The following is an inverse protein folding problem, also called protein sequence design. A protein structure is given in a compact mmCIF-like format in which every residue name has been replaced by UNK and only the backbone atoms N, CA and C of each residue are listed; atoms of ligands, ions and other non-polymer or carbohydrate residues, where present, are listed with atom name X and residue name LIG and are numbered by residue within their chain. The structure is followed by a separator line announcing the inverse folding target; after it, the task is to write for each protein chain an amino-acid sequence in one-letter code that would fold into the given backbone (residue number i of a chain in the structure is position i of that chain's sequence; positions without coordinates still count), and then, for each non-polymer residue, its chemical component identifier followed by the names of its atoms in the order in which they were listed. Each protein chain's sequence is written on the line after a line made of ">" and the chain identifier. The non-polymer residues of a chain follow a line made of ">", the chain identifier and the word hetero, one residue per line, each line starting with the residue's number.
data_IF_532984974623
#
_entry.id   IF_532984974623
#
_cell.length_a   1.000
_cell.length_b   1.000
_cell.length_c   1.000
_cell.angle_alpha   90.00
_cell.angle_beta   90.00
_cell.angle_gamma   90.00
#
_symmetry.space_group_name_H-M   'P 1'
#
loop_
_entity.id
_entity.type
_entity.pdbx_description
1 polymer ?
#
# COMPACT_ATOMS: atom_id res chain seq x y z
N UNK A 1 9.10 4.80 14.32
CA UNK A 1 8.92 6.01 14.16
C UNK A 1 7.48 6.58 14.73
N UNK A 2 7.50 7.36 15.65
CA UNK A 2 6.10 7.40 16.42
C UNK A 2 5.78 9.05 15.53
N UNK A 3 4.11 8.64 14.96
CA UNK A 3 4.15 9.52 14.16
C UNK A 3 3.29 10.64 15.07
N UNK A 4 2.96 11.65 15.18
CA UNK A 4 2.13 12.51 16.39
C UNK A 4 1.72 13.76 15.40
N UNK A 5 0.60 13.75 15.39
CA UNK A 5 -0.05 15.01 14.73
C UNK A 5 -0.37 16.27 15.44
N UNK A 6 0.76 17.63 15.18
CA UNK A 6 0.64 18.77 15.81
C UNK A 6 0.35 19.99 15.08
N UNK A 7 -0.65 19.91 14.26
CA UNK A 7 -1.13 21.23 13.43
C UNK A 7 -0.29 22.62 13.45
N UNK A 8 -0.32 23.06 15.27
CA UNK A 8 0.12 24.06 15.23
C UNK A 8 1.92 24.51 15.89
N UNK A 9 2.37 23.70 15.64
CA UNK A 9 4.31 23.35 15.44
C UNK A 9 4.67 23.89 14.79
N UNK A 10 4.29 24.41 13.85
CA UNK A 10 4.85 24.89 12.26
C UNK A 10 4.83 25.83 12.41
N UNK A 11 4.00 26.80 13.43
CA UNK A 11 4.10 28.43 13.66
C UNK A 11 4.48 28.66 14.48
N UNK A 12 5.89 27.45 15.26
CA UNK A 12 6.63 28.27 16.64
C UNK A 12 7.74 27.17 16.42
N UNK A 13 8.17 26.38 15.70
CA UNK A 13 9.41 25.76 15.44
C UNK A 13 10.05 26.44 13.96
N UNK A 14 11.07 26.14 14.37
CA UNK A 14 12.28 26.62 13.43
C UNK A 14 13.26 26.07 13.30
N UNK A 15 14.43 25.61 12.05
CA UNK A 15 15.29 24.62 12.03
C UNK A 15 16.29 24.51 13.11
N UNK A 16 16.34 23.73 13.70
CA UNK A 16 17.61 23.75 14.63
C UNK A 16 16.81 23.44 15.88
N UNK A 17 15.56 23.87 16.59
CA UNK A 17 14.86 23.65 17.65
C UNK A 17 14.69 22.48 18.63
N UNK A 18 14.80 22.36 19.57
CA UNK A 18 14.69 21.31 20.04
C UNK A 18 13.32 20.96 20.37
N UNK A 19 12.48 19.65 19.94
CA UNK A 19 11.41 19.48 19.94
C UNK A 19 11.44 18.37 21.62
N UNK A 20 10.75 18.24 22.36
CA UNK A 20 10.55 17.39 23.81
C UNK A 20 8.81 16.51 23.16
N UNK A 21 8.94 15.23 22.92
CA UNK A 21 8.05 14.69 23.16
C UNK A 21 7.31 14.26 24.31
N UNK A 22 5.98 14.70 24.75
CA UNK A 22 6.02 13.58 26.18
C UNK A 22 4.75 13.01 25.63
N UNK A 23 4.80 11.58 25.95
CA UNK A 23 4.20 10.44 25.30
C UNK A 23 2.78 10.18 26.31
N UNK A 24 3.41 9.97 27.47
CA UNK A 24 2.44 10.49 28.09
C UNK A 24 1.14 10.77 28.55
N UNK A 25 1.59 11.95 28.84
CA UNK A 25 1.52 13.53 28.41
C UNK A 25 0.19 14.01 27.48
N UNK A 26 0.80 13.16 26.55
CA UNK A 26 -0.04 13.40 24.76
C UNK A 26 0.51 15.18 24.67
N UNK A 27 1.85 15.05 24.81
CA UNK A 27 2.34 17.09 24.68
C UNK A 27 3.62 16.51 23.72
N UNK A 28 3.85 18.28 23.19
CA UNK A 28 4.92 18.35 22.38
C UNK A 28 5.32 19.83 22.69
N UNK A 29 6.33 19.91 23.20
CA UNK A 29 7.06 20.92 23.77
C UNK A 29 7.75 21.32 22.55
N UNK A 30 8.11 22.96 22.11
CA UNK A 30 9.32 23.61 21.62
C UNK A 30 9.38 25.12 22.25
N UNK A 31 10.11 25.89 22.52
CA UNK A 31 10.53 26.88 22.32
C UNK A 31 9.70 27.51 23.54
N UNK A 32 9.64 26.84 24.77
CA UNK A 32 8.57 27.15 26.13
C UNK A 32 6.86 26.94 25.49
N UNK A 33 6.85 26.58 24.63
CA UNK A 33 5.02 26.38 24.22
C UNK A 33 4.98 24.94 23.94
N UNK A 34 4.08 24.39 24.99
CA UNK A 34 3.27 23.15 24.74
C UNK A 34 2.03 22.77 24.03
N UNK A 35 1.82 21.92 23.60
CA UNK A 35 0.94 21.68 22.38
C UNK A 35 0.44 20.05 22.70
N UNK A 36 -0.90 20.06 22.76
CA UNK A 36 -1.47 18.53 22.47
C UNK A 36 -1.27 18.20 21.54
N UNK A 37 -0.86 16.76 21.54
CA UNK A 37 -1.02 16.08 20.30
C UNK A 37 -2.42 14.64 20.22
N UNK A 38 -2.51 14.12 19.42
CA UNK A 38 -3.57 13.46 19.11
C UNK A 38 -3.42 12.10 20.04
N UNK A 39 -4.27 11.16 20.60
CA UNK A 39 -4.14 10.01 21.70
C UNK A 39 -3.19 9.37 20.90
N UNK A 40 -2.07 8.80 21.54
CA UNK A 40 -1.30 7.65 20.88
C UNK A 40 -2.05 6.31 21.06
N UNK A 41 -2.61 5.49 20.04
CA UNK A 41 -3.09 4.55 20.16
C UNK A 41 -2.23 3.56 20.91
N UNK A 42 -3.14 2.43 22.12
CA UNK A 42 -2.19 1.85 23.14
C UNK A 42 -0.88 1.06 22.34
N UNK A 43 -1.44 -0.03 21.05
CA UNK A 43 -0.40 -0.65 20.54
C UNK A 43 0.75 0.35 19.82
N UNK A 44 0.54 1.51 19.38
CA UNK A 44 1.62 2.17 19.03
C UNK A 44 2.91 2.48 20.21
N UNK A 45 1.84 3.39 21.66
CA UNK A 45 2.91 3.50 22.59
C UNK A 45 3.50 2.07 23.25
N UNK A 46 2.65 0.82 23.09
CA UNK A 46 3.23 0.00 24.01
C UNK A 46 4.67 -0.18 22.63
N UNK A 47 4.74 -0.58 21.68
CA UNK A 47 5.85 -0.58 20.78
C UNK A 47 7.04 0.35 21.11
N UNK A 48 6.22 1.87 21.15
CA UNK A 48 7.65 2.59 21.92
C UNK A 48 7.88 2.38 22.78
N UNK A 49 7.42 2.41 24.21
CA UNK A 49 7.34 1.99 25.17
C UNK A 49 8.27 0.65 25.33
N UNK A 50 8.38 -0.51 24.53
CA UNK A 50 9.25 -1.57 24.29
C UNK A 50 10.26 -1.10 23.94
N UNK A 51 10.87 -0.18 23.28
CA UNK A 51 12.03 0.30 22.73
C UNK A 51 12.46 -0.09 20.75
N UNK A 52 10.88 0.12 20.18
CA UNK A 52 10.92 -0.30 18.96
C UNK A 52 9.88 -1.72 18.49
N UNK A 53 9.49 -1.27 16.97
CA UNK A 53 8.86 -2.81 16.99
C UNK A 53 9.24 -3.91 16.91
N UNK A 54 10.79 -4.29 16.49
CA UNK A 54 11.85 -5.45 16.88
C UNK A 54 11.54 -6.09 18.20
N UNK A 55 12.12 -4.92 19.37
CA UNK A 55 11.71 -5.48 20.85
C UNK A 55 10.49 -5.96 21.26
N UNK A 56 9.68 -5.06 20.74
CA UNK A 56 8.17 -5.53 20.97
C UNK A 56 7.47 -6.85 20.48
N UNK A 57 7.81 -6.86 19.13
CA UNK A 57 7.72 -8.19 18.66
C UNK A 57 9.00 -9.54 19.34
N UNK A 58 9.82 -9.21 19.85
CA UNK A 58 10.17 -9.91 20.59
C UNK A 58 10.00 -10.51 21.79
N UNK A 59 9.29 -9.35 23.17
CA UNK A 59 8.69 -9.71 24.06
C UNK A 59 7.33 -10.37 23.65
N UNK A 60 6.70 -9.76 22.99
CA UNK A 60 5.64 -10.41 22.28
C UNK A 60 5.57 -12.28 21.90
N UNK A 61 6.95 -12.33 21.56
CA UNK A 61 6.74 -13.80 21.25
C UNK A 61 7.73 -14.63 22.59
N UNK A 62 8.40 -13.92 23.43
CA UNK A 62 8.74 -14.75 24.72
C UNK A 62 7.57 -15.08 25.48
N UNK A 63 6.99 -13.87 25.61
CA UNK A 63 5.23 -13.92 26.34
C UNK A 63 4.21 -15.03 25.53
N UNK A 64 4.83 -15.58 24.80
CA UNK A 64 3.88 -16.49 24.24
C UNK A 64 2.64 -15.78 23.76
N UNK A 65 2.39 -14.80 23.58
CA UNK A 65 1.44 -13.74 23.28
C UNK A 65 1.25 -13.44 21.67
N UNK A 66 1.65 -13.88 20.90
CA UNK A 66 2.15 -13.41 19.49
C UNK A 66 0.74 -12.48 18.75
N UNK A 67 -0.38 -13.03 18.85
CA UNK A 67 -1.43 -12.89 18.22
C UNK A 67 -2.66 -12.13 18.76
N UNK A 68 -3.22 -11.82 17.95
CA UNK A 68 -5.12 -10.83 18.55
C UNK A 68 -6.02 -11.50 18.39
N UNK A 69 -6.48 -11.67 18.66
CA UNK A 69 -7.84 -12.40 18.50
C UNK A 69 -8.95 -11.33 17.15
N UNK A 70 -8.46 -11.17 16.02
CA UNK A 70 -8.99 -10.61 14.80
C UNK A 70 -10.24 -11.35 14.37
N UNK A 71 -11.32 -11.04 14.04
CA UNK A 71 -12.54 -11.75 13.32
C UNK A 71 -12.97 -10.78 12.80
N UNK A 72 -12.32 -10.86 11.21
CA UNK A 72 -12.91 -10.17 10.23
C UNK A 72 -14.70 -10.67 9.99
N UNK A 73 -15.22 -8.69 9.43
CA UNK A 73 -16.42 -9.54 9.26
C UNK A 73 -17.19 -10.03 8.00
N UNK A 74 -18.08 -9.77 8.49
CA UNK A 74 -18.92 -10.44 7.11
C UNK A 74 -19.00 -9.71 5.83
N UNK A 75 -19.03 -10.21 4.78
CA UNK A 75 -18.85 -9.24 3.57
C UNK A 75 -20.77 -8.35 3.81
N UNK A 76 -21.92 -8.56 4.47
CA UNK A 76 -22.84 -7.80 4.45
C UNK A 76 -22.92 -7.05 5.31
N UNK A 77 -21.90 -6.91 6.22
CA UNK A 77 -21.71 -5.89 7.30
C UNK A 77 -20.42 -4.80 6.49
N UNK A 78 -19.70 -5.30 5.24
CA UNK A 78 -19.21 -4.67 4.72
C UNK A 78 -19.69 -3.57 3.44
N UNK A 79 -21.04 -4.09 3.08
CA UNK A 79 -22.02 -3.44 1.98
C UNK A 79 -22.86 -2.38 2.97
N UNK A 80 -22.58 -2.03 3.83
CA UNK A 80 -22.53 -0.86 4.76
C UNK A 80 -22.63 0.23 4.20
N UNK A 81 -23.38 1.53 3.98
CA UNK A 81 -22.99 2.82 3.00
C UNK A 81 -22.35 3.34 3.79
N UNK A 82 -22.09 4.52 3.43
CA UNK A 82 -21.12 5.61 4.13
C UNK A 82 -19.50 5.11 4.57
N UNK A 83 -19.10 4.17 3.82
CA UNK A 83 -17.80 4.25 3.78
C UNK A 83 -17.28 4.28 2.24
N UNK A 84 -15.48 4.29 2.16
CA UNK A 84 -14.73 4.62 1.05
C UNK A 84 -14.47 3.24 0.77
N UNK A 85 -13.63 2.92 -0.55
CA UNK A 85 -13.38 1.33 -0.10
C UNK A 85 -12.12 1.01 0.40
N UNK A 86 -11.30 1.73 0.83
CA UNK A 86 -10.59 1.88 1.88
C UNK A 86 -10.96 1.34 3.40
N UNK A 87 -11.45 2.40 3.59
CA UNK A 87 -12.50 1.63 4.69
C UNK A 87 -13.20 0.43 4.96
N UNK A 88 -14.22 0.18 3.48
CA UNK A 88 -14.44 -0.71 3.97
C UNK A 88 -13.50 -2.15 3.94
N UNK A 89 -12.68 -1.90 3.38
CA UNK A 89 -11.55 -3.37 3.41
C UNK A 89 -10.55 -3.19 4.72
N UNK A 90 -10.41 -1.94 4.88
CA UNK A 90 -9.50 -2.04 6.63
C UNK A 90 -10.70 -2.32 7.49
N UNK A 91 -12.07 -1.88 7.77
CA UNK A 91 -12.78 -2.04 8.43
C UNK A 91 -13.27 -3.89 8.85
N UNK A 92 -13.42 -4.15 7.50
CA UNK A 92 -13.49 -5.65 7.56
C UNK A 92 -12.68 -6.77 8.35
N UNK A 93 -11.25 -5.87 7.60
CA UNK A 93 -10.07 -7.09 7.94
C UNK A 93 -9.64 -6.72 9.37
N UNK A 94 -9.80 -5.47 10.05
CA UNK A 94 -9.74 -5.12 11.63
C UNK A 94 -10.52 -5.70 12.46
N UNK A 95 -11.74 -6.43 11.56
CA UNK A 95 -13.18 -6.88 12.57
C UNK A 95 -14.17 -5.21 13.05
N UNK A 96 -13.64 -4.19 12.64
CA UNK A 96 -14.25 -2.93 13.25
C UNK A 96 -15.05 -2.83 12.61
N UNK A 97 -16.82 -2.40 13.29
CA UNK A 97 -18.06 -2.13 12.74
C UNK A 97 -17.66 -0.33 12.36
N UNK A 98 -16.69 0.29 12.65
CA UNK A 98 -16.38 1.47 12.42
C UNK A 98 -15.70 2.09 11.93
N UNK A 99 -15.01 2.86 11.29
CA UNK A 99 -13.65 3.17 11.10
C UNK A 99 -14.12 4.53 10.30
N UNK A 100 -12.62 5.95 10.60
CA UNK A 100 -12.58 7.02 10.18
C UNK A 100 -11.16 7.28 9.63
N UNK A 101 -10.96 8.35 8.55
CA UNK A 101 -9.71 8.74 8.49
C UNK A 101 -9.12 9.18 9.45
N UNK A 102 -7.87 8.84 9.65
CA UNK A 102 -7.02 8.68 10.97
C UNK A 102 -6.62 7.58 11.99
N UNK A 103 -7.90 6.65 11.99
CA UNK A 103 -7.81 5.98 12.73
C UNK A 103 -7.00 4.93 12.84
N UNK A 104 -6.06 4.47 13.85
CA UNK A 104 -5.26 3.20 13.84
C UNK A 104 -5.26 1.81 14.29
N UNK A 105 -5.55 0.71 12.89
CA UNK A 105 -6.52 -0.30 12.48
C UNK A 105 -5.02 -1.11 12.82
N UNK A 106 -5.84 -2.58 13.69
CA UNK A 106 -4.49 -4.14 13.30
C UNK A 106 -5.58 -4.49 12.75
N UNK A 107 -4.70 -4.90 11.49
CA UNK A 107 -5.47 -5.65 10.29
C UNK A 107 -4.40 -7.27 9.96
N UNK A 108 -5.02 -8.35 10.00
CA UNK A 108 -4.55 -9.55 9.20
C UNK A 108 -4.53 -9.63 8.04
N UNK A 109 -3.17 -9.15 7.45
CA UNK A 109 -2.86 -9.46 6.03
C UNK A 109 -3.02 -10.67 5.12
N UNK A 110 -3.74 -10.34 4.06
CA UNK A 110 -4.01 -11.79 3.64
C UNK A 110 -2.91 -12.68 3.07
N UNK A 111 -1.75 -11.58 2.18
CA UNK A 111 -0.78 -12.10 0.73
C UNK A 111 0.30 -10.99 1.21
N UNK A 112 1.20 -11.79 1.47
CA UNK A 112 3.19 -11.42 1.61
C UNK A 112 3.37 -11.45 0.22
N UNK A 113 4.27 -10.53 -0.05
CA UNK A 113 5.60 -11.08 -1.05
C UNK A 113 6.80 -10.18 -0.81
N UNK A 114 7.93 -11.11 -0.80
CA UNK A 114 9.32 -10.87 -0.57
C UNK A 114 9.52 -10.58 -1.87
N UNK A 115 10.03 -9.64 -1.94
CA UNK A 115 11.24 -9.59 -3.30
C UNK A 115 12.76 -9.64 -3.15
N UNK A 116 13.44 -9.92 -4.39
CA UNK A 116 15.06 -10.74 -3.68
C UNK A 116 16.19 -9.16 -3.18
N UNK A 117 15.55 -8.05 -3.28
CA UNK A 117 16.97 -7.32 -2.82
C UNK A 117 16.76 -7.36 -0.94
N UNK A 118 15.48 -7.37 -0.81
CA UNK A 118 15.03 -7.64 0.50
C UNK A 118 15.66 -8.52 1.95
N UNK A 119 15.72 -9.91 0.79
CA UNK A 119 15.69 -11.31 1.71
C UNK A 119 16.78 -10.82 2.42
N UNK A 120 18.50 -10.76 2.20
CA UNK A 120 19.12 -10.44 3.20
C UNK A 120 18.68 -10.10 4.62
N UNK A 121 18.42 -8.61 4.53
CA UNK A 121 17.83 -7.52 5.50
C UNK A 121 16.84 -9.17 6.45
N UNK A 122 15.69 -9.12 5.77
CA UNK A 122 14.99 -9.74 6.17
C UNK A 122 15.36 -10.86 7.18
N UNK A 123 15.79 -11.99 6.71
CA UNK A 123 16.62 -13.07 7.27
C UNK A 123 17.24 -12.34 8.55
N UNK A 124 18.21 -11.91 8.40
CA UNK A 124 18.95 -11.11 9.82
C UNK A 124 18.01 -10.69 10.63
N UNK A 125 17.10 -9.85 10.10
CA UNK A 125 16.06 -9.39 10.87
C UNK A 125 14.68 -10.61 12.04
N UNK A 126 14.58 -11.42 11.39
CA UNK A 126 14.01 -12.54 11.44
C UNK A 126 15.02 -13.47 12.54
N UNK A 127 16.44 -13.61 11.87
CA UNK A 127 17.21 -14.26 12.85
C UNK A 127 17.71 -13.09 14.30
N UNK A 128 17.53 -11.89 14.54
CA UNK A 128 17.40 -10.80 15.62
C UNK A 128 16.68 -11.51 16.65
N UNK A 129 15.24 -11.32 16.10
CA UNK A 129 14.14 -11.61 16.56
C UNK A 129 13.99 -13.43 17.30
N UNK A 130 15.08 -13.91 16.65
CA UNK A 130 14.68 -15.41 17.37
C UNK A 130 13.64 -16.23 16.78
N UNK A 131 13.10 -15.73 15.95
CA UNK A 131 11.42 -16.82 15.31
C UNK A 131 11.82 -17.79 14.87
N UNK A 132 11.71 -18.79 15.36
CA UNK A 132 11.46 -20.21 14.58
C UNK A 132 10.43 -20.45 13.24
N UNK A 133 9.46 -19.52 13.72
CA UNK A 133 8.04 -19.95 13.18
C UNK A 133 7.68 -18.60 12.45
N UNK A 134 7.11 -18.59 11.35
CA UNK A 134 5.99 -17.52 10.80
C UNK A 134 4.72 -17.94 11.04
N UNK A 135 3.67 -16.84 11.31
CA UNK A 135 2.19 -17.25 11.13
C UNK A 135 2.06 -18.44 10.35
N UNK A 136 1.51 -18.04 9.20
CA UNK A 136 1.06 -18.59 7.85
C UNK A 136 2.38 -18.56 6.70
N UNK A 137 2.97 -20.07 6.37
CA UNK A 137 3.78 -19.76 5.35
C UNK A 137 3.24 -19.61 3.96
N UNK A 138 1.56 -20.48 3.81
CA UNK A 138 1.22 -20.32 2.90
C UNK A 138 0.48 -18.91 2.79
N UNK A 139 0.46 -17.65 3.24
CA UNK A 139 0.35 -16.47 2.64
C UNK A 139 1.62 -15.61 1.96
N UNK A 140 2.88 -16.48 1.97
CA UNK A 140 4.13 -15.59 1.32
C UNK A 140 4.08 -16.24 0.18
N UNK A 141 4.79 -15.01 -0.63
CA UNK A 141 5.60 -15.46 -1.70
C UNK A 141 6.82 -14.78 -1.98
N UNK A 142 7.95 -15.36 -2.46
CA UNK A 142 9.11 -14.89 -2.60
C UNK A 142 9.40 -14.87 -3.81
N UNK A 143 9.63 -13.88 -4.67
CA UNK A 143 9.95 -13.13 -5.77
C UNK A 143 11.54 -12.97 -6.02
N UNK A 144 12.11 -13.22 -7.32
CA UNK A 144 13.30 -13.26 -7.32
C UNK A 144 13.10 -12.73 -9.30
N UNK A 145 13.51 -11.16 -8.81
CA UNK A 145 12.97 -10.12 -10.18
C UNK A 145 13.68 -9.11 -10.36
N UNK A 146 14.69 -8.35 -9.41
CA UNK A 146 15.40 -7.60 -9.65
C UNK A 146 17.12 -7.78 -9.20
N UNK A 147 17.37 -8.79 -8.80
CA UNK A 147 18.87 -9.42 -9.09
C UNK A 147 18.68 -10.76 -9.94
N UNK A 148 18.00 -11.45 -9.64
CA UNK A 148 17.97 -12.75 -10.99
C UNK A 148 16.89 -12.44 -12.06
N UNK A 149 17.05 -12.91 -12.82
CA UNK A 149 18.03 -14.16 -12.96
C UNK A 149 19.69 -13.27 -13.60
N UNK A 150 19.69 -11.96 -13.83
CA UNK A 150 20.92 -11.20 -14.50
C UNK A 150 21.74 -10.89 -13.20
N UNK A 151 21.80 -11.64 -12.12
CA UNK A 151 23.00 -11.53 -11.20
C UNK A 151 24.35 -11.17 -11.55
N UNK A 152 24.79 -10.61 -11.35
CA UNK A 152 26.81 -9.58 -11.82
C UNK A 152 27.83 -9.28 -10.55
N UNK A 153 26.53 -8.99 -9.39
CA UNK A 153 27.62 -8.73 -8.31
C UNK A 153 27.31 -10.17 -7.14
N UNK A 154 28.02 -9.69 -5.83
CA UNK A 154 28.38 -11.08 -5.16
C UNK A 154 27.06 -10.78 -4.29
N UNK A 155 26.83 -9.40 -3.97
CA UNK A 155 25.54 -9.50 -3.39
C UNK A 155 24.04 -9.70 -3.78
N UNK A 156 23.78 -10.16 -4.91
CA UNK A 156 23.07 -10.24 -5.96
C UNK A 156 23.06 -12.13 -5.49
N UNK A 157 23.52 -12.78 -5.62
CA UNK A 157 23.43 -13.98 -5.25
C UNK A 157 23.81 -14.09 -3.28
N UNK A 158 23.93 -13.57 -3.05
CA UNK A 158 24.20 -13.45 -1.38
C UNK A 158 22.29 -12.94 -1.10
N UNK A 159 21.85 -12.06 -1.43
CA UNK A 159 20.21 -12.03 -1.53
C UNK A 159 19.50 -13.49 -1.88
N UNK A 160 19.63 -14.05 -3.34
CA UNK A 160 19.16 -15.17 -3.53
C UNK A 160 20.00 -16.31 -2.74
N UNK A 161 20.79 -16.50 -2.17
CA UNK A 161 20.78 -17.60 -0.90
C UNK A 161 19.72 -17.32 0.08
N UNK A 162 19.93 -16.14 0.45
CA UNK A 162 19.05 -15.36 1.61
C UNK A 162 17.67 -15.96 1.51
N UNK A 163 17.27 -15.23 0.10
CA UNK A 163 15.95 -16.30 0.13
C UNK A 163 15.21 -17.57 -0.37
N UNK A 164 16.44 -18.68 -0.65
CA UNK A 164 16.10 -20.00 -0.28
C UNK A 164 16.51 -20.22 1.32
N UNK A 165 17.47 -19.40 1.91
CA UNK A 165 17.73 -19.80 3.74
C UNK A 165 16.26 -19.73 4.00
N UNK A 166 15.43 -18.59 4.07
CA UNK A 166 13.84 -17.76 4.57
C UNK A 166 13.31 -18.69 3.95
N UNK A 167 12.91 -19.44 2.93
CA UNK A 167 11.65 -20.40 2.41
C UNK A 167 11.97 -21.91 2.82
N UNK A 168 13.33 -21.66 2.72
CA UNK A 168 13.52 -23.16 3.68
C UNK A 168 13.06 -23.65 4.93
N UNK A 169 13.57 -22.44 5.66
CA UNK A 169 13.49 -22.41 7.36
C UNK A 169 12.28 -22.28 7.33
N UNK A 170 11.55 -21.40 7.04
CA UNK A 170 9.74 -20.88 7.29
C UNK A 170 8.86 -22.13 6.38
N UNK A 171 9.42 -22.37 6.12
CA UNK A 171 8.63 -22.90 4.94
C UNK A 171 7.58 -22.69 3.98
N UNK A 172 8.00 -21.79 3.31
CA UNK A 172 7.37 -21.31 2.20
C UNK A 172 7.77 -21.82 1.40
N UNK A 173 6.34 -22.12 0.03
CA UNK A 173 6.67 -22.66 -1.01
C UNK A 173 6.11 -21.97 -2.05
N UNK A 174 5.50 -20.72 -2.13
CA UNK A 174 5.42 -19.77 -3.34
C UNK A 174 6.72 -19.15 -3.43
N UNK A 175 7.32 -19.95 -4.89
CA UNK A 175 8.67 -18.75 -5.06
C UNK A 175 8.67 -18.81 -6.75
N UNK A 176 8.74 -17.83 -6.74
CA UNK A 176 9.32 -17.26 -8.10
C UNK A 176 10.65 -17.19 -8.22
N UNK A 177 11.42 -17.75 -9.56
CA UNK A 177 12.96 -17.60 -9.41
C UNK A 177 12.98 -16.81 -11.06
N UNK A 178 13.18 -16.09 -11.85
CA UNK A 178 13.77 -15.11 -12.90
C UNK A 178 12.13 -15.70 -13.70
N UNK A 179 11.07 -15.69 -13.54
CA UNK A 179 9.65 -15.87 -13.95
C UNK A 179 8.76 -14.47 -14.55
N UNK A 180 9.37 -13.50 -14.01
CA UNK A 180 8.46 -12.41 -14.37
C UNK A 180 8.63 -11.49 -13.51
N UNK A 181 8.36 -10.19 -13.53
CA UNK A 181 7.93 -8.69 -12.62
C UNK A 181 7.07 -9.37 -11.72
N UNK A 182 7.66 -9.09 -10.30
CA UNK A 182 7.06 -9.75 -8.85
C UNK A 182 5.22 -9.55 -8.62
N UNK A 183 4.87 -7.72 -9.39
CA UNK A 183 3.77 -7.23 -9.50
C UNK A 183 2.80 -8.43 -10.27
N UNK A 184 3.35 -8.42 -11.58
CA UNK A 184 2.79 -9.46 -12.44
C UNK A 184 2.35 -10.77 -12.06
N UNK A 185 3.52 -11.29 -11.55
CA UNK A 185 3.51 -12.33 -10.91
C UNK A 185 2.07 -12.97 -10.35
N UNK A 186 2.39 -11.83 -8.77
CA UNK A 186 1.29 -11.71 -8.18
C UNK A 186 -0.28 -11.64 -8.22
N UNK A 187 -0.11 -10.66 -9.05
CA UNK A 187 -2.20 -10.92 -9.99
C UNK A 187 -2.17 -11.35 -11.16
N UNK A 188 -1.04 -12.37 -12.01
CA UNK A 188 -1.53 -13.33 -12.75
C UNK A 188 -1.71 -14.61 -12.09
N UNK A 189 -1.08 -14.85 -10.85
CA UNK A 189 -0.87 -16.52 -10.11
C UNK A 189 -2.22 -15.69 -9.37
N UNK A 190 -3.07 -15.10 -8.88
CA UNK A 190 -4.20 -14.68 -8.30
C UNK A 190 -3.72 -14.86 -6.80
N UNK A 191 -2.45 -14.18 -6.52
CA UNK A 191 -2.51 -14.22 -5.39
C UNK A 191 -2.75 -13.57 -4.14
N UNK A 192 -3.29 -11.83 -4.19
CA UNK A 192 -3.97 -11.09 -3.97
C UNK A 192 -5.35 -10.86 -4.64
N UNK A 193 -6.02 -11.06 -3.56
CA UNK A 193 -7.99 -10.99 -4.64
C UNK A 193 -8.44 -9.84 -4.27
N UNK A 194 -9.47 -9.28 -4.50
CA UNK A 194 -10.49 -8.40 -4.47
C UNK A 194 -10.69 -8.38 -3.14
N UNK A 195 -10.83 -7.07 -2.25
CA UNK A 195 -11.15 -6.78 -0.97
C UNK A 195 -10.20 -7.73 0.02
N UNK A 196 -8.89 -7.93 -0.37
CA UNK A 196 -7.71 -8.00 0.73
C UNK A 196 -6.89 -7.49 0.78
N UNK A 197 -6.30 -7.39 1.90
CA UNK A 197 -5.25 -6.97 2.26
C UNK A 197 -3.54 -7.63 1.89
N UNK A 198 -2.95 -7.17 1.05
CA UNK A 198 -1.45 -7.49 0.45
C UNK A 198 -0.29 -6.75 0.95
N UNK A 199 0.69 -6.91 1.68
CA UNK A 199 1.64 -6.07 1.83
C UNK A 199 3.49 -7.01 0.99
N UNK A 200 4.11 -6.00 0.59
CA UNK A 200 5.21 -6.27 0.10
C UNK A 200 6.26 -5.58 0.65
N UNK A 201 7.34 -6.37 0.23
CA UNK A 201 8.83 -5.25 0.58
C UNK A 201 9.10 -4.29 -0.88
N UNK A 202 8.27 -3.96 -1.50
CA UNK A 202 8.45 -3.70 -2.79
C UNK A 202 7.41 -2.19 -2.97
N UNK A 203 7.54 -0.93 -3.16
CA UNK A 203 7.02 0.35 -2.77
C UNK A 203 5.65 0.12 -4.20
N UNK A 204 5.70 -0.51 -5.58
CA UNK A 204 4.87 -0.59 -6.28
C UNK A 204 3.82 -1.76 -5.90
N UNK A 205 3.61 -1.95 -4.68
CA UNK A 205 2.48 -2.55 -4.26
C UNK A 205 1.23 -2.83 -4.28
N UNK A 206 1.09 -1.58 -4.71
CA UNK A 206 -0.14 -0.35 -4.71
C UNK A 206 -0.55 -1.21 -6.10
N UNK A 207 0.05 -1.74 -7.13
CA UNK A 207 -0.92 -2.44 -8.11
C UNK A 207 -1.71 -2.92 -8.02
N UNK A 208 -2.05 -3.85 -6.87
CA UNK A 208 -3.13 -5.00 -7.01
C UNK A 208 -4.14 -4.31 -6.82
N UNK A 209 -4.27 -2.71 -6.03
CA UNK A 209 -5.42 -2.25 -6.00
C UNK A 209 -6.03 -1.94 -7.60
N UNK A 210 -5.54 -2.27 -8.80
CA UNK A 210 -6.24 -2.37 -9.93
C UNK A 210 -7.11 -3.69 -9.86
N UNK A 211 -7.21 -4.72 -8.72
CA UNK A 211 -8.33 -5.66 -8.47
C UNK A 211 -8.81 -5.33 -7.38
N UNK A 212 -8.88 -3.83 -6.86
CA UNK A 212 -9.77 -3.82 -5.64
C UNK A 212 -9.11 -4.32 -4.24
N UNK A 213 -8.19 -4.47 -4.45
CA UNK A 213 -7.33 -4.56 -3.17
C UNK A 213 -6.66 -3.78 -2.11
N UNK A 214 -6.67 -3.12 -0.97
CA UNK A 214 -5.95 -2.75 -0.12
C UNK A 214 -4.54 -2.92 0.13
N UNK A 215 -3.55 -2.70 -0.87
CA UNK A 215 -2.05 -3.06 -1.04
C UNK A 215 -0.91 -1.66 -0.87
N UNK A 216 -0.08 -2.18 -0.36
CA UNK A 216 0.98 -1.18 0.70
C UNK A 216 2.13 -1.72 0.41
N UNK A 217 3.38 -1.27 0.27
CA UNK A 217 4.65 -1.26 0.51
C UNK A 217 5.15 -1.25 2.16
N UNK A 218 5.63 -2.01 2.84
CA UNK A 218 5.97 -1.92 4.12
C UNK A 218 7.71 -1.96 4.26
N UNK A 219 8.39 -1.61 5.01
CA UNK A 219 9.77 -2.20 5.64
C UNK A 219 10.21 -2.84 6.04
N UNK A 220 11.14 -3.78 6.32
CA UNK A 220 11.66 -5.07 6.42
C UNK A 220 11.55 -5.20 7.54
N UNK A 221 11.60 -4.69 8.88
CA UNK A 221 10.97 -4.79 10.24
C UNK A 221 9.58 -4.74 10.44
N UNK A 222 8.58 -4.31 9.30
CA UNK A 222 7.44 -4.64 9.57
C UNK A 222 7.24 -5.63 8.96
N UNK A 223 7.71 -6.03 7.90
CA UNK A 223 7.68 -7.59 7.49
C UNK A 223 7.66 -9.00 8.00
N UNK A 224 8.99 -8.32 8.93
CA UNK A 224 9.29 -9.33 9.41
C UNK A 224 8.72 -9.75 10.96
N UNK A 225 7.98 -8.59 11.78
CA UNK A 225 6.88 -8.43 12.43
C UNK A 225 5.67 -9.49 12.11
N UNK A 226 5.28 -8.77 10.48
CA UNK A 226 4.30 -9.64 10.47
C UNK A 226 4.05 -10.72 9.83
N UNK A 227 5.15 -11.45 9.50
CA UNK A 227 5.28 -12.89 8.97
C UNK A 227 4.97 -13.37 10.25
N UNK A 228 5.72 -12.97 11.43
CA UNK A 228 5.74 -13.71 12.60
C UNK A 228 4.58 -13.55 13.68
N UNK A 229 3.75 -12.27 13.47
CA UNK A 229 2.48 -11.81 14.36
C UNK A 229 1.64 -12.62 13.27
N UNK A 230 1.46 -12.65 12.05
CA UNK A 230 0.42 -12.59 11.54
C UNK A 230 -0.78 -11.10 11.47
N UNK A 231 -0.21 -10.43 11.99
CA UNK A 231 -0.84 -8.59 12.26
C UNK A 231 0.06 -7.44 11.57
N UNK A 232 -0.77 -7.09 11.36
CA UNK A 232 0.11 -5.56 10.79
C UNK A 232 -0.64 -4.41 11.09
N UNK A 233 -0.38 -2.96 11.46
CA UNK A 233 -1.59 -1.95 12.24
C UNK A 233 -1.11 -0.95 10.57
N UNK A 234 -2.28 -0.20 10.27
CA UNK A 234 -2.41 0.85 9.23
C UNK A 234 -3.28 1.99 10.08
N UNK A 235 -3.08 3.15 9.94
CA UNK A 235 -3.78 4.28 9.68
C UNK A 235 -4.28 4.53 8.60
N UNK A 236 -6.15 4.36 9.12
CA UNK A 236 -7.03 4.38 7.90
C UNK A 236 -6.55 5.81 7.04
N UNK A 237 -6.47 5.63 5.68
CA UNK A 237 -6.19 7.02 4.86
C UNK A 237 -7.48 7.63 4.78
N UNK A 238 -7.53 9.19 4.27
CA UNK A 238 -8.43 9.71 3.15
C UNK A 238 -8.70 9.32 2.35
N UNK A 239 -9.39 9.52 1.47
CA UNK A 239 -9.72 9.03 0.39
C UNK A 239 -10.40 9.88 -0.70
N UNK A 240 -9.32 10.03 -1.80
CA UNK A 240 -9.47 11.05 -3.31
C UNK A 240 -10.40 10.37 -4.08
N UNK A 241 -11.72 10.42 -4.62
CA UNK A 241 -12.58 9.75 -5.63
C UNK A 241 -12.19 10.74 -6.88
N UNK A 242 -11.73 9.56 -7.96
CA UNK A 242 -11.51 9.91 -8.65
C UNK A 242 -12.31 9.03 -10.41
N UNK A 243 -13.07 10.08 -10.63
CA UNK A 243 -13.95 10.08 -11.92
C UNK A 243 -13.70 9.83 -13.29
N UNK A 244 -13.31 8.97 -13.80
CA UNK A 244 -13.38 8.50 -15.43
C UNK A 244 -14.44 8.30 -16.58
N UNK A 245 -14.63 9.59 -16.66
CA UNK A 245 -15.63 9.86 -18.01
C UNK A 245 -15.20 9.34 -19.57
N UNK A 246 -15.65 9.40 -20.33
CA UNK A 246 -15.43 9.28 -21.81
C UNK A 246 -15.00 7.89 -22.52
N UNK A 247 -14.30 7.72 -23.14
CA UNK A 247 -13.39 6.65 -23.50
C UNK A 247 -12.34 7.09 -24.25
N UNK A 248 -11.13 6.00 -23.75
CA UNK A 248 -9.73 6.25 -24.26
C UNK A 248 -9.78 6.38 -26.39
N UNK A 249 -9.07 7.62 -26.28
CA UNK A 249 -8.70 7.52 -27.84
C UNK A 249 -7.46 6.60 -28.27
N UNK A 250 -7.97 6.01 -29.69
CA UNK A 250 -6.53 5.25 -30.38
C UNK A 250 -5.44 6.06 -30.07
N UNK A 251 -4.55 5.43 -29.67
CA UNK A 251 -3.04 5.61 -29.49
C UNK A 251 -3.41 6.44 -27.96
N UNK A 252 -4.03 7.05 -27.11
CA UNK A 252 -3.52 6.87 -25.66
C UNK A 252 -3.94 6.08 -24.91
N UNK A 253 -2.99 5.66 -24.03
CA UNK A 253 -3.24 4.57 -23.00
C UNK A 253 -3.41 4.91 -21.54
N UNK A 254 -3.72 3.77 -20.88
CA UNK A 254 -3.98 3.86 -19.32
C UNK A 254 -3.05 4.59 -18.95
N UNK A 255 -1.79 4.39 -19.23
CA UNK A 255 -0.29 5.15 -18.29
C UNK A 255 -0.66 6.79 -18.59
N UNK A 256 -1.40 7.36 -19.65
CA UNK A 256 -1.34 8.53 -20.05
C UNK A 256 -2.72 8.85 -18.98
N UNK A 257 -3.41 8.48 -18.82
CA UNK A 257 -4.63 8.96 -17.65
C UNK A 257 -3.75 8.78 -16.35
N UNK A 258 -3.07 8.51 -15.69
CA UNK A 258 -2.46 8.16 -14.50
C UNK A 258 -1.29 10.00 -14.72
N UNK A 259 -0.64 9.61 -15.63
CA UNK A 259 0.26 10.59 -15.95
C UNK A 259 -0.41 11.85 -16.17
N UNK A 260 -1.51 12.22 -16.71
CA UNK A 260 -2.44 13.13 -16.48
C UNK A 260 -2.89 13.81 -15.35
N UNK A 261 -3.28 12.42 -14.35
CA UNK A 261 -3.72 12.82 -13.13
C UNK A 261 -2.42 13.64 -11.89
N UNK A 262 -1.16 12.51 -12.40
CA UNK A 262 0.00 13.14 -11.25
C UNK A 262 0.02 14.34 -12.09
N UNK A 263 -0.03 15.18 -12.93
CA UNK A 263 0.93 16.30 -13.29
C UNK A 263 -0.41 17.01 -12.50
N UNK A 264 -1.72 16.85 -12.58
CA UNK A 264 -2.82 17.66 -11.89
C UNK A 264 -2.49 17.52 -10.45
N UNK A 265 -1.91 17.05 -9.78
CA UNK A 265 -2.25 16.44 -8.17
C UNK A 265 -0.83 16.53 -7.46
N UNK A 266 0.08 16.70 -8.76
CA UNK A 266 1.47 16.00 -8.16
C UNK A 266 1.36 14.93 -7.39
N UNK A 267 3.35 15.12 -7.10
CA UNK A 267 4.12 13.92 -7.04
C UNK A 267 3.35 13.62 -4.89
N UNK A 268 2.90 14.72 -4.61
CA UNK A 268 2.83 14.69 -3.13
C UNK A 268 0.94 15.02 -2.73
N UNK A 269 0.38 15.29 -3.82
CA UNK A 269 -1.10 15.72 -3.96
C UNK A 269 -2.13 14.15 -3.54
N UNK A 270 -1.61 13.30 -3.11
CA UNK A 270 -2.15 11.73 -2.85
C UNK A 270 -1.33 11.52 -1.65
N UNK A 271 -0.49 12.43 -0.80
CA UNK A 271 0.49 11.80 0.24
C UNK A 271 -0.69 11.32 1.35
N UNK A 272 0.20 10.19 1.67
CA UNK A 272 -0.74 9.04 2.73
C UNK A 272 -2.31 8.73 2.66
N UNK A 273 -2.70 8.78 1.50
CA UNK A 273 -4.38 8.89 0.55
C UNK A 273 -4.92 7.45 -0.24
N UNK A 274 -5.46 7.20 -0.08
CA UNK A 274 -6.72 6.58 -1.26
C UNK A 274 -6.46 7.18 -2.48
N UNK A 275 -6.07 6.57 -3.87
CA UNK A 275 -6.96 7.27 -4.90
C UNK A 275 -7.93 6.25 -5.03
N UNK A 276 -9.13 6.40 -5.20
CA UNK A 276 -10.37 5.48 -5.63
C UNK A 276 -10.97 5.44 -7.16
N UNK A 277 -10.77 4.76 -8.14
CA UNK A 277 -10.91 5.39 -9.40
C UNK A 277 -12.22 4.18 -9.66
N UNK A 278 -13.27 5.14 -10.57
CA UNK A 278 -14.34 4.74 -10.37
C UNK A 278 -15.06 5.57 -12.10
N UNK A 279 -16.29 5.03 -12.69
CA UNK A 279 -16.80 6.21 -13.70
C UNK A 279 -17.26 5.38 -15.45
N UNK A 280 -17.20 5.41 -16.05
CA UNK A 280 -17.30 5.01 -17.32
C UNK A 280 -16.51 4.13 -17.84
N UNK A 281 -15.11 4.90 -18.01
CA UNK A 281 -13.75 4.77 -18.71
C UNK A 281 -12.98 3.75 -17.56
N UNK A 282 -13.41 3.89 -16.44
CA UNK A 282 -12.02 2.84 -15.04
C UNK A 282 -13.10 1.85 -15.35
N UNK A 283 -14.86 1.48 -15.83
CA UNK A 283 -15.20 0.17 -15.72
C UNK A 283 -15.18 -0.10 -17.50
N UNK A 284 -14.64 0.75 -18.49
CA UNK A 284 -13.73 0.08 -19.68
C UNK A 284 -12.27 -0.30 -19.87
N UNK A 285 -11.87 -0.47 -18.93
CA UNK A 285 -10.57 -0.51 -18.58
C UNK A 285 -10.28 -2.11 -18.40
N UNK A 286 -9.41 -2.62 -19.19
CA UNK A 286 -8.95 -4.27 -18.75
C UNK A 286 -7.93 -4.15 -17.77
N UNK A 287 -8.28 -5.24 -17.13
CA UNK A 287 -7.56 -5.74 -15.47
C UNK A 287 -6.01 -5.04 -16.14
N UNK A 288 -5.07 -5.28 -17.05
CA UNK A 288 -3.76 -4.59 -17.36
C UNK A 288 -3.82 -2.69 -17.40
N UNK A 289 -4.79 -2.71 -18.02
CA UNK A 289 -5.09 -1.46 -17.76
C UNK A 289 -5.65 -0.89 -16.29
N UNK A 290 -5.66 -1.24 -15.43
CA UNK A 290 -6.19 -0.91 -14.11
C UNK A 290 -5.04 -1.05 -13.31
N UNK A 291 -4.21 -1.91 -13.69
CA UNK A 291 -2.79 -2.43 -12.71
C UNK A 291 -2.21 -1.27 -13.12
N UNK A 292 -2.01 -0.92 -14.59
CA UNK A 292 -1.19 0.08 -15.00
C UNK A 292 -1.52 1.34 -14.04
N UNK A 293 -2.50 1.98 -13.97
CA UNK A 293 -3.44 3.33 -13.00
C UNK A 293 -2.62 3.16 -11.87
N UNK A 294 -3.15 1.85 -11.20
CA UNK A 294 -3.25 1.78 -9.39
C UNK A 294 -1.74 1.86 -9.17
N UNK A 295 -0.69 0.85 -10.01
CA UNK A 295 0.99 0.81 -10.33
C UNK A 295 1.25 2.34 -9.88
N UNK A 296 0.77 2.95 -10.65
CA UNK A 296 1.34 4.46 -10.73
C UNK A 296 0.85 5.68 -9.54
N UNK A 297 -0.17 5.09 -8.92
CA UNK A 297 -0.64 6.05 -7.70
C UNK A 297 0.19 6.12 -6.58
N UNK A 298 1.09 5.51 -6.11
CA UNK A 298 2.77 5.77 -5.09
C UNK A 298 3.29 6.77 -5.72
N UNK A 299 3.69 7.22 -7.45
CA UNK A 299 3.70 8.51 -7.61
C UNK A 299 3.26 9.67 -7.29
N UNK A 300 2.15 9.67 -6.85
CA UNK A 300 1.75 10.79 -5.92
C UNK A 300 1.40 10.66 -4.12
N UNK A 301 2.70 9.76 -4.23
CA UNK A 301 2.78 9.41 -2.69
C UNK A 301 1.24 8.75 -2.21
N UNK A 302 0.41 8.12 -2.48
CA UNK A 302 -0.62 7.64 -2.15
C UNK A 302 -0.13 6.10 -2.01
N UNK A 303 -0.83 5.60 -0.48
CA UNK A 303 -0.93 4.90 0.46
C UNK A 303 -1.22 3.69 -0.87
N UNK A 304 -2.40 3.39 -1.36
CA UNK A 304 -3.05 2.37 -2.28
C UNK A 304 -3.34 3.43 -3.63
N UNK A 305 -4.03 2.57 -4.67
CA UNK A 305 -4.98 2.97 -5.82
C UNK A 305 -5.72 1.53 -5.86
N UNK A 306 -7.10 2.30 -5.81
CA UNK A 306 -7.87 1.02 -5.91
C UNK A 306 -9.25 1.32 -7.08
N UNK A 307 -9.37 0.12 -7.64
CA UNK A 307 -10.65 0.08 -8.64
C UNK A 307 -11.83 -0.19 -8.05
N UNK A 308 -12.92 -0.07 -8.67
CA UNK A 308 -13.81 -1.36 -8.30
C UNK A 308 -14.24 -2.36 -8.80
N UNK A 309 -14.28 -3.30 -7.89
CA UNK A 309 -14.44 -4.94 -8.30
C UNK A 309 -15.69 -5.01 -9.36
N UNK A 310 -15.54 -5.59 -10.25
CA UNK A 310 -16.63 -5.64 -11.47
C UNK A 310 -16.80 -6.66 -12.16
N UNK A 311 -17.49 -6.74 -13.41
CA UNK A 311 -17.89 -8.28 -13.58
C UNK A 311 -16.28 -8.68 -14.24
N UNK A 312 -15.83 -7.80 -14.47
CA UNK A 312 -14.09 -8.08 -15.90
C UNK A 312 -13.56 -8.51 -13.99
N UNK A 313 -13.32 -8.00 -12.91
CA UNK A 313 -12.51 -8.56 -12.36
C UNK A 313 -12.44 -9.64 -11.69
N UNK A 314 -14.54 -10.07 -11.45
CA UNK A 314 -15.29 -11.21 -11.28
C UNK A 314 -14.54 -12.45 -12.59
N UNK A 315 -14.48 -12.03 -13.37
CA UNK A 315 -14.15 -13.01 -14.61
C UNK A 315 -12.23 -13.31 -14.45
N UNK A 316 -11.69 -12.14 -14.25
CA UNK A 316 -10.42 -12.22 -14.28
C UNK A 316 -9.84 -13.51 -13.16
N UNK A 317 -10.53 -13.18 -11.96
CA UNK A 317 -10.68 -13.70 -10.96
C UNK A 317 -10.50 -15.15 -10.52
N UNK A 318 -12.17 -15.83 -11.74
CA UNK A 318 -12.32 -16.61 -11.33
C UNK A 318 -13.28 -16.80 -10.01
N UNK A 319 -14.25 -15.53 -9.52
CA UNK A 319 -14.69 -15.86 -8.22
C UNK A 319 -16.20 -14.74 -8.85
N UNK A 320 -17.27 -15.44 -8.00
CA UNK A 320 -18.54 -15.15 -7.66
C UNK A 320 -18.77 -13.11 -7.46
N UNK A 321 -19.44 -12.42 -8.43
CA UNK A 321 -19.40 -11.38 -8.82
C UNK A 321 -19.87 -10.46 -7.21
N UNK A 322 -20.74 -11.66 -6.61
CA UNK A 322 -21.45 -10.92 -5.57
C UNK A 322 -20.66 -11.39 -4.22
N UNK A 323 -19.68 -11.79 -4.14
CA UNK A 323 -17.95 -12.04 -3.36
C UNK A 323 -17.68 -10.94 -3.04
N UNK A 324 -17.50 -10.17 -4.51
CA UNK A 324 -16.31 -8.45 -4.49
C UNK A 324 -16.95 -7.35 -4.77
N UNK A 325 -18.41 -7.79 -5.10
CA UNK A 325 -19.27 -6.53 -5.66
C UNK A 325 -19.20 -4.90 -4.32
N UNK A 326 -19.18 -5.77 -3.14
CA UNK A 326 -19.04 -4.60 -2.16
C UNK A 326 -17.55 -3.89 -2.43
N UNK A 327 -16.95 -4.00 -2.74
CA UNK A 327 -15.08 -3.08 -3.42
C UNK A 327 -16.20 -2.33 -4.47
N UNK A 328 -16.76 -1.18 -3.84
CA UNK A 328 -17.10 -0.31 -4.52
C UNK A 328 -17.15 0.87 -4.05
N UNK A 329 -17.28 2.15 -5.17
CA UNK A 329 -17.39 3.58 -4.35
C UNK A 329 -18.64 3.72 -3.90
N UNK A 330 -18.72 4.74 -2.87
CA UNK A 330 -20.21 4.83 -2.24
C UNK A 330 -20.04 6.02 -2.44
N UNK A 331 -21.47 7.11 -2.96
CA UNK A 331 -21.84 8.36 -2.86
C UNK A 331 -22.26 8.79 -1.99
N UNK A 332 -22.08 7.92 -0.44
CA UNK A 332 -22.99 8.82 1.19
C UNK A 332 -21.30 8.99 1.18
N UNK A 333 -20.54 8.04 1.19
CA UNK A 333 -19.42 8.13 1.58
C UNK A 333 -18.53 9.42 1.76
N UNK A 334 -17.73 9.77 2.32
CA UNK A 334 -16.81 11.31 2.82
C UNK A 334 -15.33 11.22 2.21
N UNK A 335 -15.56 11.34 0.69
CA UNK A 335 -13.91 11.68 0.18
C UNK A 335 -13.67 13.33 0.40
N UNK A 336 -12.20 13.44 0.81
CA UNK A 336 -11.54 14.52 1.10
C UNK A 336 -11.58 15.72 0.03
N UNK A 337 -11.70 14.93 -1.23
CA UNK A 337 -11.63 15.64 -3.03
C UNK A 337 -12.31 14.67 -3.55
N UNK A 338 -12.90 14.91 -4.47
CA UNK A 338 -13.71 14.26 -6.16
C UNK A 338 -13.00 14.97 -7.24
N UNK A 339 -11.96 14.13 -8.00
CA UNK A 339 -11.85 14.62 -9.55
C UNK A 339 -12.52 14.23 -10.30
N UNK A 340 -12.71 14.72 -11.56
CA UNK A 340 -13.30 14.22 -12.56
C UNK A 340 -12.58 14.55 -13.72
N UNK A 341 -12.37 13.38 -14.67
CA UNK A 341 -11.65 13.16 -15.70
C UNK A 341 -12.21 13.41 -17.14
N UNK A 342 -12.75 13.83 -18.19
CA UNK A 342 -12.74 13.51 -19.63
C UNK A 342 -11.71 12.72 -20.35
N UNK A 343 -11.62 11.54 -20.25
CA UNK A 343 -10.51 11.03 -21.09
C UNK A 343 -10.62 11.16 -22.91
N UNK A 344 -11.60 11.01 -22.90
CA UNK A 344 -11.70 11.23 -24.50
C UNK A 344 -10.82 12.59 -24.84
N UNK A 345 -10.63 13.47 -24.05
CA UNK A 345 -10.12 14.76 -24.52
C UNK A 345 -8.54 14.30 -24.52
N UNK A 346 -8.16 13.75 -23.78
CA UNK A 346 -6.57 13.34 -23.73
C UNK A 346 -6.15 12.56 -24.57
N UNK A 347 -4.67 13.52 -24.62
CA UNK A 347 -3.47 12.93 -25.83
C UNK A 347 -2.76 12.56 -25.11
N UNK A 348 -1.64 11.94 -25.25
CA UNK A 348 -0.85 11.25 -25.28
C UNK A 348 0.38 12.23 -24.27
N UNK A 349 0.66 11.40 -22.79
CA UNK A 349 0.80 12.53 -22.25
C UNK A 349 2.86 12.37 -21.80
N UNK A 350 3.84 13.36 -21.68
CA UNK A 350 4.89 12.66 -21.46
C UNK A 350 5.21 13.65 -20.38
N UNK A 351 5.96 13.04 -19.05
CA UNK A 351 6.71 13.10 -18.22
C UNK A 351 8.03 13.98 -18.49
N UNK A 352 8.46 15.34 -18.03
CA UNK A 352 9.40 15.57 -18.45
C UNK A 352 10.20 15.82 -17.39
N UNK A 353 11.84 15.89 -17.65
CA UNK A 353 12.88 15.86 -16.54
C UNK A 353 12.24 17.28 -15.26
N UNK A 354 12.56 17.22 -14.44
CA UNK A 354 13.28 16.16 -13.48
C UNK A 354 12.42 15.67 -12.76
N UNK A 355 11.17 15.41 -12.74
CA UNK A 355 9.79 14.90 -11.88
C UNK A 355 8.97 14.40 -11.95
N UNK A 356 8.42 13.23 -11.62
CA UNK A 356 7.26 12.28 -12.29
C UNK A 356 6.39 13.29 -12.63
N UNK A 357 5.66 13.93 -12.10
CA UNK A 357 4.47 15.18 -12.13
C UNK A 357 4.90 16.37 -13.05
N UNK A 358 5.52 16.47 -13.90
CA UNK A 358 6.01 17.45 -14.63
C UNK A 358 5.61 16.87 -16.16
N UNK A 359 4.43 16.60 -16.35
CA UNK A 359 4.12 15.88 -17.14
C UNK A 359 2.76 17.16 -18.08
N UNK A 360 3.37 16.84 -19.26
CA UNK A 360 2.60 17.64 -20.66
C UNK A 360 2.22 16.92 -21.82
N UNK A 361 0.58 17.51 -22.51
CA UNK A 361 0.20 16.60 -23.65
C UNK A 361 1.51 16.98 -24.79
N UNK A 362 1.92 15.84 -25.36
CA UNK A 362 2.53 15.31 -26.33
C UNK A 362 2.40 16.46 -27.59
N UNK A 363 1.74 17.04 -27.57
CA UNK A 363 1.73 18.51 -28.47
C UNK A 363 2.08 20.28 -28.31
N UNK A 364 2.49 20.06 -26.88
CA UNK A 364 3.45 21.17 -26.14
C UNK A 364 4.62 20.73 -26.12
N UNK A 365 5.30 19.31 -26.37
CA UNK A 365 6.69 19.13 -26.10
C UNK A 365 6.90 18.88 -27.73
N UNK A 366 6.21 19.11 -28.84
CA UNK A 366 6.72 18.82 -30.18
C UNK A 366 8.14 19.54 -30.59
N UNK A 367 9.22 18.74 -30.78
CA UNK A 367 10.41 19.22 -31.33
C UNK A 367 11.37 19.53 -30.23
N UNK A 368 10.70 18.80 -28.96
CA UNK A 368 12.30 19.21 -28.20
C UNK A 368 13.56 18.26 -28.36
N UNK A 369 14.20 18.00 -28.69
CA UNK A 369 15.30 17.21 -28.78
C UNK A 369 15.30 16.35 -27.38
N UNK A 370 15.30 14.75 -27.67
CA UNK A 370 15.83 13.70 -26.91
C UNK A 370 17.40 13.59 -27.08
N UNK A 371 17.56 13.40 -25.58
CA UNK A 371 18.98 12.64 -25.48
C UNK A 371 18.91 11.37 -25.03
N UNK A 372 20.19 10.51 -26.21
CA UNK A 372 19.34 8.96 -25.57
C UNK A 372 19.50 8.89 -24.36
#
# INVERSE_FOLDING_TARGET
>A
ILLLTCDQIQDVCEGGDIVTVDVDAQTVSVNGKTFKVGAVPENLYNIVANGGLIEDTKKRLAAGNVKMDIKPLSMEQCRKKGYTMVEKILKKNAGKEHVAPGDIVITKPDMFMIHDIYTTYLLETMKDIGADKIDDPDKVTIVWDHCMPTAVAKNDYDHYEAGLELAKTYGIKKLHIGEGICHTIMHEAKYAKPGEIATATDSHTTTYGGAGNFCSGIGTAEMAAALITGELWFKVPEAIKIVLNGHLRDGVMSKDVILRILGDIKADGGQYKSLEFTGPAAHEMSMEQRFTVANMALEAGAKCGLFEADEKTAEYYGMPLEDIDWVCVDDEAKYEKVLTYDVSELEPQLSCPQGVDNVHPISEVKGTKMDE
#
